data_IF_777071398590
#
_entry.id   IF_777071398590
#
_cell.length_a   1.000
_cell.length_b   1.000
_cell.length_c   1.000
_cell.angle_alpha   90.00
_cell.angle_beta   90.00
_cell.angle_gamma   90.00
#
_symmetry.space_group_name_H-M   'P 1'
#
loop_
_entity.id
_entity.type
_entity.pdbx_description
1 polymer ?
#
# COMPACT_ATOMS: atom_id res chain seq x y z
N UNK A 1 -35.79 -10.52 -13.03
CA UNK A 1 -35.12 -9.28 -11.69
C UNK A 1 -33.58 -9.32 -11.73
N UNK A 2 -32.83 -7.96 -11.86
CA UNK A 2 -31.66 -7.59 -12.59
C UNK A 2 -30.58 -7.88 -10.93
N UNK A 3 -29.87 -8.33 -10.68
CA UNK A 3 -28.99 -8.11 -9.56
C UNK A 3 -28.14 -7.14 -9.74
N UNK A 4 -28.94 -6.22 -8.52
CA UNK A 4 -27.77 -4.84 -8.26
C UNK A 4 -26.58 -5.13 -7.52
N UNK A 5 -25.99 -6.07 -7.77
CA UNK A 5 -24.80 -6.70 -7.37
C UNK A 5 -23.96 -5.12 -6.41
N UNK A 6 -23.87 -4.59 -5.47
CA UNK A 6 -23.48 -3.43 -5.16
C UNK A 6 -21.56 -3.61 -5.67
N UNK A 7 -20.86 -3.33 -6.57
CA UNK A 7 -19.81 -2.96 -6.55
C UNK A 7 -20.28 -1.15 -5.99
N UNK A 8 -20.47 -1.00 -5.34
CA UNK A 8 -19.69 0.05 -4.02
C UNK A 8 -18.49 -0.03 -3.96
N UNK A 9 -17.50 0.08 -4.87
CA UNK A 9 -15.99 0.18 -4.06
C UNK A 9 -16.25 0.96 -2.62
N UNK A 10 -16.00 0.31 -1.63
CA UNK A 10 -15.63 0.47 -0.41
C UNK A 10 -14.56 1.20 -0.65
N UNK A 11 -13.84 2.16 -0.37
CA UNK A 11 -13.07 3.14 -0.64
C UNK A 11 -12.33 2.59 0.27
N UNK A 12 -11.26 1.66 0.69
CA UNK A 12 -10.66 1.12 1.91
C UNK A 12 -9.87 2.62 2.26
N UNK A 13 -10.70 3.49 3.26
CA UNK A 13 -10.11 4.64 4.09
C UNK A 13 -9.25 3.52 4.53
N UNK A 14 -7.84 3.19 4.62
CA UNK A 14 -7.03 3.12 5.01
C UNK A 14 -6.36 3.27 6.13
N UNK A 15 -7.38 2.64 7.60
CA UNK A 15 -6.63 3.08 8.65
C UNK A 15 -4.85 3.56 8.48
N UNK A 16 -4.63 4.67 9.10
CA UNK A 16 -3.76 5.48 8.72
C UNK A 16 -2.91 4.64 9.14
N UNK A 17 -1.79 4.02 7.81
CA UNK A 17 -0.55 3.02 7.98
C UNK A 17 0.42 4.14 8.21
N UNK A 18 1.38 3.25 8.86
CA UNK A 18 2.42 3.75 9.46
C UNK A 18 3.54 2.87 9.09
N UNK A 19 4.78 3.67 8.76
CA UNK A 19 6.38 2.36 8.22
C UNK A 19 7.32 3.48 9.61
N UNK A 20 7.90 2.78 10.23
CA UNK A 20 8.79 2.80 11.00
C UNK A 20 10.32 2.28 10.18
N UNK A 21 11.20 3.62 10.49
CA UNK A 21 12.31 3.35 9.56
C UNK A 21 13.22 3.97 10.60
N UNK A 22 14.65 3.28 10.79
CA UNK A 22 15.12 3.33 11.88
C UNK A 22 14.16 3.22 12.91
N UNK A 23 14.44 4.59 13.78
CA UNK A 23 13.41 5.19 14.81
C UNK A 23 11.96 6.00 14.48
N UNK A 24 12.39 6.23 13.44
CA UNK A 24 11.11 7.28 13.21
C UNK A 24 10.05 6.32 12.84
N UNK A 25 8.74 7.06 12.86
CA UNK A 25 7.90 6.88 12.49
C UNK A 25 7.38 8.15 11.00
N UNK A 26 7.06 7.25 10.19
CA UNK A 26 6.65 8.10 8.70
C UNK A 26 4.95 7.62 8.27
N UNK A 27 4.19 8.50 8.40
CA UNK A 27 2.74 8.23 7.51
C UNK A 27 2.85 7.54 6.38
N UNK A 28 1.97 6.51 5.68
CA UNK A 28 2.00 6.18 4.61
C UNK A 28 0.76 6.82 3.73
N UNK A 29 1.07 7.42 2.57
CA UNK A 29 0.46 8.06 1.93
C UNK A 29 -0.68 6.66 1.11
N UNK A 30 -1.70 7.28 1.33
CA UNK A 30 -3.09 6.72 0.04
C UNK A 30 -2.58 6.68 -1.25
N UNK A 31 -1.95 5.57 -1.76
CA UNK A 31 -2.45 5.41 -3.21
C UNK A 31 -3.34 5.21 -4.10
N UNK A 32 -3.43 5.58 -5.17
CA UNK A 32 -4.44 5.35 -5.79
C UNK A 32 -4.63 4.19 -6.87
N UNK A 33 -5.69 3.69 -6.89
CA UNK A 33 -5.75 2.08 -7.65
C UNK A 33 -4.73 2.54 -8.85
N UNK A 34 -3.75 1.11 -9.31
CA UNK A 34 -3.20 1.32 -10.32
C UNK A 34 -2.68 0.21 -10.41
N UNK A 35 -1.30 -0.84 -11.34
CA UNK A 35 -0.87 -1.65 -11.31
C UNK A 35 0.83 -0.87 -11.12
N UNK A 36 1.51 -1.43 -9.32
CA UNK A 36 2.34 -0.38 -9.24
C UNK A 36 3.78 -1.55 -9.72
N UNK A 37 4.74 -1.70 -10.68
CA UNK A 37 5.56 -2.92 -10.67
C UNK A 37 6.94 -1.96 -9.57
N UNK A 38 7.54 -3.06 -8.90
CA UNK A 38 8.15 -2.90 -7.58
C UNK A 38 9.63 -3.70 -7.70
N UNK A 39 10.25 -3.26 -7.62
CA UNK A 39 11.59 -4.10 -7.50
C UNK A 39 11.70 -4.78 -5.91
N UNK A 40 11.81 -6.46 -5.98
CA UNK A 40 12.43 -7.28 -5.39
C UNK A 40 13.47 -7.09 -4.96
N UNK A 41 14.29 -7.34 -3.98
CA UNK A 41 15.62 -7.74 -3.28
C UNK A 41 15.53 -9.13 -3.50
N UNK A 42 16.74 -9.53 -4.10
CA UNK A 42 17.28 -10.94 -4.17
C UNK A 42 17.72 -12.30 -3.27
N UNK A 43 17.41 -11.14 -1.90
CA UNK A 43 18.43 -11.64 -0.60
C UNK A 43 17.26 -11.40 0.28
N UNK A 44 18.37 -9.95 0.99
CA UNK A 44 17.94 -9.04 2.46
C UNK A 44 16.65 -8.34 2.35
N UNK A 45 15.78 -8.44 2.56
CA UNK A 45 14.62 -7.92 2.71
C UNK A 45 15.41 -6.23 3.28
N UNK A 46 15.81 -5.93 3.91
CA UNK A 46 16.29 -4.61 4.15
C UNK A 46 16.92 -3.62 3.16
N UNK A 47 17.45 -4.35 2.06
CA UNK A 47 17.53 -3.62 0.97
C UNK A 47 16.31 -3.17 0.09
N UNK A 48 14.91 -3.43 0.42
CA UNK A 48 13.93 -3.16 -0.13
C UNK A 48 13.92 -1.47 -0.43
N UNK A 49 13.09 -0.73 -1.56
CA UNK A 49 13.42 0.61 -1.44
C UNK A 49 11.94 1.21 -0.83
N UNK A 50 11.92 2.14 -0.16
CA UNK A 50 11.29 2.83 0.53
C UNK A 50 9.97 2.96 -0.33
N UNK A 51 10.27 3.33 -1.98
CA UNK A 51 8.66 3.23 -2.67
C UNK A 51 8.27 2.46 -2.65
N UNK A 52 9.00 0.92 -2.56
CA UNK A 52 8.15 0.00 -2.46
C UNK A 52 7.55 -0.61 -0.93
N UNK A 53 7.67 0.14 -0.02
CA UNK A 53 6.70 0.45 1.36
C UNK A 53 5.84 1.42 1.29
N UNK A 54 5.87 2.40 0.95
CA UNK A 54 4.79 2.94 0.54
C UNK A 54 3.82 3.08 -0.69
#
# INVERSE_FOLDING_TARGET
MPNKAGYEGQLVTGDRSSYLIGQTEIPARPLSPALYLVATPIGNLADITLRALE
#
